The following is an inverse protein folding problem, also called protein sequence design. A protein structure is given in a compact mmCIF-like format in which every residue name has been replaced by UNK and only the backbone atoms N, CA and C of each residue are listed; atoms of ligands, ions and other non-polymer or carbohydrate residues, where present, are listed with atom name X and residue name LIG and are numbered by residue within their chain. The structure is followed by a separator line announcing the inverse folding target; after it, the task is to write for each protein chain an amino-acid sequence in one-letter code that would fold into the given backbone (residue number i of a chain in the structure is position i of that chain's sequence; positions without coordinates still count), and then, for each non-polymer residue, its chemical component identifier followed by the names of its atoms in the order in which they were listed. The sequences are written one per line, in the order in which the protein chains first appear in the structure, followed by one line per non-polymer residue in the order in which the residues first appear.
data_IF_968581706734
#
_entry.id   IF_968581706734
#
_cell.length_a   1.000
_cell.length_b   1.000
_cell.length_c   1.000
_cell.angle_alpha   90.00
_cell.angle_beta   90.00
_cell.angle_gamma   90.00
#
_symmetry.space_group_name_H-M   'P 1'
#
loop_
_entity.id
_entity.type
_entity.pdbx_description
1 polymer ?
#
# COMPACT_ATOMS: atom_id res chain seq x y z
N UNK A 1 -48.59 32.29 61.94
CA UNK A 1 -48.85 32.90 60.50
C UNK A 1 -47.38 33.12 59.88
N UNK A 2 -47.18 32.22 58.88
CA UNK A 2 -45.68 32.44 58.41
C UNK A 2 -45.83 32.90 56.36
N UNK A 3 -45.38 33.44 56.13
CA UNK A 3 -45.54 33.72 54.80
C UNK A 3 -44.50 33.36 53.84
N UNK A 4 -44.86 33.22 52.41
CA UNK A 4 -43.99 32.59 51.33
C UNK A 4 -43.89 31.17 51.12
N UNK A 5 -43.75 30.77 49.86
CA UNK A 5 -43.76 31.31 48.36
C UNK A 5 -43.73 30.52 47.47
N UNK A 6 -44.18 31.15 46.28
CA UNK A 6 -44.60 30.30 44.61
C UNK A 6 -42.92 30.30 43.81
N UNK A 7 -42.65 29.25 43.18
CA UNK A 7 -41.55 29.73 42.63
C UNK A 7 -41.73 28.36 41.15
N UNK A 8 -42.43 28.69 40.25
CA UNK A 8 -41.81 27.86 39.17
C UNK A 8 -40.83 27.71 38.71
N UNK A 9 -40.10 26.33 37.60
CA UNK A 9 -39.63 26.83 36.24
C UNK A 9 -39.10 25.05 36.09
N UNK A 10 -39.76 24.37 35.02
CA UNK A 10 -38.95 24.89 33.81
C UNK A 10 -38.18 24.02 33.24
N UNK A 11 -38.49 22.88 32.60
CA UNK A 11 -37.26 21.60 31.95
C UNK A 11 -36.48 22.42 31.26
N UNK A 12 -35.20 22.32 31.86
CA UNK A 12 -34.30 22.51 30.61
C UNK A 12 -33.36 21.24 30.69
N UNK A 13 -34.26 20.30 29.63
CA UNK A 13 -33.58 19.69 28.47
C UNK A 13 -31.99 19.99 27.98
N UNK A 14 -31.11 19.42 28.59
CA UNK A 14 -29.28 19.50 28.01
C UNK A 14 -29.29 18.88 26.69
N UNK A 15 -29.76 19.91 25.55
CA UNK A 15 -29.66 19.28 23.92
C UNK A 15 -27.89 19.61 24.20
N UNK A 16 -27.30 18.30 24.71
CA UNK A 16 -25.66 18.83 24.28
C UNK A 16 -25.33 18.09 22.91
N UNK A 17 -25.62 19.12 22.08
CA UNK A 17 -25.24 19.79 20.46
C UNK A 17 -23.52 18.80 20.14
N UNK A 18 -23.81 17.69 20.28
CA UNK A 18 -22.31 16.41 20.01
C UNK A 18 -21.83 17.68 18.14
N UNK A 19 -20.68 18.79 19.14
CA UNK A 19 -19.55 18.80 17.89
C UNK A 19 -19.44 17.99 17.52
N UNK A 20 -19.58 17.80 16.07
CA UNK A 20 -18.77 16.45 15.43
C UNK A 20 -17.41 17.01 14.89
N UNK A 21 -16.26 16.80 16.01
CA UNK A 21 -15.06 17.38 15.35
C UNK A 21 -14.37 16.82 14.28
N UNK A 22 -14.57 18.15 13.30
CA UNK A 22 -14.19 18.39 12.10
C UNK A 22 -12.69 17.54 12.11
N UNK A 23 -12.63 16.06 11.19
CA UNK A 23 -11.24 15.75 11.00
C UNK A 23 -11.05 16.69 9.52
N UNK A 24 -9.65 17.26 9.90
CA UNK A 24 -9.23 17.77 8.10
C UNK A 24 -8.86 16.42 7.18
N UNK A 25 -9.26 16.74 5.87
CA UNK A 25 -9.10 15.35 5.29
C UNK A 25 -7.83 14.91 4.88
N UNK A 26 -6.71 15.64 5.25
CA UNK A 26 -5.27 14.71 5.50
C UNK A 26 -4.92 14.06 6.62
N UNK A 27 -5.18 14.78 7.23
CA UNK A 27 -5.18 13.66 9.30
C UNK A 27 -5.51 12.48 8.70
N UNK A 28 -6.59 11.93 7.75
CA UNK A 28 -7.05 11.10 7.16
C UNK A 28 -5.77 10.28 6.28
N UNK A 29 -4.78 10.71 5.97
CA UNK A 29 -3.44 10.00 5.27
C UNK A 29 -3.03 9.09 5.52
N UNK A 30 -2.62 8.30 5.05
CA UNK A 30 -1.57 7.25 5.84
C UNK A 30 -0.51 8.05 6.22
N UNK A 31 0.65 7.57 7.10
CA UNK A 31 1.82 8.49 7.42
C UNK A 31 2.88 7.96 6.31
N UNK A 32 3.93 8.87 6.22
CA UNK A 32 5.03 8.64 5.16
C UNK A 32 5.92 7.08 5.44
N UNK A 33 6.00 7.32 7.02
CA UNK A 33 6.20 5.69 7.15
C UNK A 33 5.57 4.09 6.60
N UNK A 34 4.77 4.38 6.81
CA UNK A 34 3.38 3.06 6.24
C UNK A 34 3.17 3.15 4.97
N UNK A 35 4.20 4.50 3.99
CA UNK A 35 3.69 4.25 2.47
C UNK A 35 5.27 3.60 2.05
N UNK A 36 6.45 4.20 2.98
CA UNK A 36 7.67 3.33 2.59
C UNK A 36 7.50 1.96 3.02
N UNK A 37 6.62 1.55 4.76
CA UNK A 37 6.57 -0.17 4.85
C UNK A 37 5.57 -0.90 4.00
N UNK A 38 4.66 0.19 3.26
CA UNK A 38 3.86 -1.00 2.74
C UNK A 38 4.46 -1.18 0.76
N UNK A 39 5.49 -0.01 0.80
CA UNK A 39 5.76 0.04 -0.65
C UNK A 39 6.93 -1.53 -0.33
N UNK A 40 7.53 -1.66 0.63
CA UNK A 40 8.79 -2.80 0.95
C UNK A 40 7.63 -3.91 1.11
N UNK A 41 6.57 -4.20 1.40
CA UNK A 41 5.87 -5.30 1.32
C UNK A 41 4.94 -5.66 0.40
N UNK A 42 5.01 -4.49 -0.71
CA UNK A 42 4.25 -5.07 -2.07
C UNK A 42 5.86 -5.73 -2.86
N UNK A 43 7.28 -5.46 -2.39
CA UNK A 43 7.98 -5.72 -3.09
C UNK A 43 8.73 -7.22 -2.60
N UNK A 44 8.32 -7.50 -1.54
CA UNK A 44 8.73 -8.79 -0.76
C UNK A 44 7.42 -9.86 -1.22
N UNK A 45 6.65 -9.48 -1.08
CA UNK A 45 5.36 -10.35 -1.60
C UNK A 45 5.34 -10.70 -3.24
N UNK A 46 5.77 -9.93 -3.74
CA UNK A 46 6.55 -10.19 -5.45
C UNK A 46 7.59 -10.92 -5.45
N UNK A 47 8.24 -10.23 -4.78
CA UNK A 47 9.83 -11.47 -5.29
C UNK A 47 9.84 -12.66 -4.55
N UNK A 48 9.03 -13.54 -3.32
CA UNK A 48 9.27 -14.56 -2.82
C UNK A 48 7.86 -15.14 -3.94
N UNK A 49 6.75 -14.43 -4.09
CA UNK A 49 6.02 -15.14 -5.09
C UNK A 49 6.42 -15.50 -6.11
N UNK A 50 7.38 -15.11 -7.09
CA UNK A 50 7.97 -15.05 -7.95
C UNK A 50 9.48 -16.12 -8.01
N UNK A 51 10.06 -16.50 -6.95
CA UNK A 51 11.07 -17.28 -6.27
C UNK A 51 9.96 -18.63 -6.36
N UNK A 52 9.21 -18.85 -5.29
CA UNK A 52 8.37 -19.85 -5.04
C UNK A 52 7.46 -20.54 -6.86
N UNK A 53 7.44 -19.58 -7.22
CA UNK A 53 6.58 -20.03 -8.84
C UNK A 53 7.36 -20.21 -9.37
N UNK A 54 8.73 -20.40 -9.66
CA UNK A 54 9.43 -20.59 -10.43
C UNK A 54 10.03 -22.15 -9.57
N UNK A 55 9.74 -22.27 -8.73
CA UNK A 55 10.64 -23.33 -7.76
C UNK A 55 9.18 -24.62 -8.10
N UNK A 56 8.30 -23.80 -7.84
CA UNK A 56 7.19 -24.86 -8.52
C UNK A 56 7.17 -25.51 -9.88
N UNK A 57 7.15 -24.58 -10.50
CA UNK A 57 7.32 -24.64 -12.24
C UNK A 57 8.50 -25.66 -12.34
N UNK A 58 9.77 -25.47 -12.17
CA UNK A 58 10.99 -26.18 -11.99
C UNK A 58 10.59 -27.88 -11.79
N UNK A 59 9.81 -27.80 -10.38
CA UNK A 59 9.29 -29.72 -10.02
C UNK A 59 7.82 -30.46 -10.94
N UNK A 60 7.72 -29.00 -12.16
CA UNK A 60 6.38 -29.54 -12.58
C UNK A 60 5.02 -29.29 -11.58
N UNK A 61 4.92 -28.64 -10.40
CA UNK A 61 3.83 -28.35 -9.86
C UNK A 61 3.08 -27.05 -10.31
N UNK A 62 1.83 -26.82 -9.86
CA UNK A 62 1.15 -25.47 -9.85
C UNK A 62 1.80 -24.66 -8.76
N UNK A 63 2.05 -22.83 -9.19
CA UNK A 63 1.57 -22.19 -7.95
C UNK A 63 0.76 -21.02 -7.69
N UNK A 64 0.49 -21.46 -6.39
CA UNK A 64 -1.24 -20.93 -6.06
C UNK A 64 -1.04 -19.10 -5.39
N UNK A 65 -1.07 -18.31 -6.34
CA UNK A 65 -0.62 -17.14 -6.30
C UNK A 65 -1.76 -16.39 -4.66
N UNK A 66 -2.94 -17.04 -5.16
CA UNK A 66 -4.35 -16.87 -3.93
C UNK A 66 -3.99 -16.97 -2.58
N UNK A 67 -3.33 -18.27 -2.52
CA UNK A 67 -2.66 -18.73 -1.27
C UNK A 67 -1.78 -18.30 -0.70
N UNK A 68 -0.53 -17.62 -1.53
CA UNK A 68 0.44 -17.18 -1.38
C UNK A 68 0.17 -15.85 -0.64
N UNK A 69 -0.63 -14.79 -1.30
CA UNK A 69 -0.65 -13.48 -1.20
C UNK A 69 -1.99 -13.68 0.41
N UNK A 70 -2.10 -14.53 0.72
CA UNK A 70 -3.04 -14.29 2.01
C UNK A 70 -2.54 -14.79 3.11
N UNK A 71 -1.55 -15.45 2.93
CA UNK A 71 -0.60 -16.50 3.90
C UNK A 71 0.35 -15.19 4.26
N UNK A 72 1.02 -14.59 2.87
CA UNK A 72 2.18 -13.43 3.76
C UNK A 72 1.63 -12.12 4.12
N UNK A 73 0.16 -12.02 4.13
CA UNK A 73 -0.53 -10.73 4.45
C UNK A 73 -0.87 -11.46 6.06
N UNK A 74 -1.00 -12.33 6.14
CA UNK A 74 -1.51 -12.63 7.76
C UNK A 74 -0.07 -12.79 8.46
N UNK A 75 0.93 -13.37 7.48
CA UNK A 75 2.20 -13.49 8.21
C UNK A 75 3.26 -11.82 8.30
N UNK A 76 3.54 -10.87 7.41
CA UNK A 76 3.84 -9.77 7.36
C UNK A 76 2.96 -8.64 7.60
N UNK A 77 1.39 -8.56 8.03
CA UNK A 77 0.77 -7.36 7.79
C UNK A 77 1.07 -6.70 8.60
N UNK A 78 1.76 -6.79 9.73
CA UNK A 78 1.84 -6.04 11.37
C UNK A 78 3.39 -5.66 11.42
N UNK A 79 4.31 -6.55 10.52
CA UNK A 79 5.91 -6.46 10.62
C UNK A 79 6.34 -4.82 10.53
N UNK A 80 6.97 -4.45 11.28
CA UNK A 80 7.52 -2.83 11.20
C UNK A 80 8.64 -2.94 9.61
N UNK A 81 8.53 -1.10 9.37
CA UNK A 81 9.43 -1.46 8.43
C UNK A 81 10.86 -1.92 8.61
N UNK A 82 11.89 -1.37 9.48
CA UNK A 82 12.96 -1.74 9.89
C UNK A 82 13.30 -3.27 9.77
N UNK A 83 12.08 -4.43 10.21
CA UNK A 83 12.37 -5.55 10.00
C UNK A 83 12.64 -6.13 8.29
N UNK A 84 11.35 -5.83 7.52
CA UNK A 84 11.06 -5.54 6.44
C UNK A 84 12.26 -5.71 5.66
N UNK A 85 13.13 -4.25 5.97
CA UNK A 85 14.27 -3.98 4.74
C UNK A 85 15.41 -4.29 5.28
N UNK A 86 15.03 -5.55 6.57
CA UNK A 86 16.39 -6.23 6.87
C UNK A 86 16.16 -7.65 5.86
N UNK A 87 14.78 -7.82 5.54
CA UNK A 87 14.56 -9.05 4.98
C UNK A 87 14.82 -8.94 3.61
N UNK A 88 14.65 -7.54 3.13
CA UNK A 88 14.67 -7.28 2.05
C UNK A 88 16.16 -7.31 1.44
N UNK A 89 17.17 -6.91 2.41
CA UNK A 89 18.66 -7.16 2.56
C UNK A 89 19.20 -8.50 2.28
N UNK A 90 18.82 -9.21 3.64
CA UNK A 90 19.10 -10.57 3.81
C UNK A 90 19.06 -11.69 2.44
N UNK A 91 17.81 -11.23 1.90
CA UNK A 91 16.85 -12.24 0.44
C UNK A 91 17.40 -11.99 -0.79
N UNK A 92 17.43 -10.93 -0.81
CA UNK A 92 17.29 -10.46 -2.09
C UNK A 92 18.18 -9.33 -2.21
N UNK A 93 18.76 -8.56 -1.40
CA UNK A 93 20.16 -7.92 -1.23
C UNK A 93 19.69 -6.23 -1.60
N UNK A 94 18.57 -5.79 -1.38
CA UNK A 94 18.11 -4.49 -1.35
C UNK A 94 18.60 -3.93 -0.43
N UNK A 95 19.30 -3.19 -0.53
CA UNK A 95 20.41 -2.41 1.24
C UNK A 95 19.90 -1.40 1.56
N UNK A 96 18.79 -0.75 0.69
CA UNK A 96 18.24 0.73 0.75
C UNK A 96 16.85 0.75 0.29
N UNK A 97 15.91 2.15 0.03
CA UNK A 97 14.76 2.07 -0.23
C UNK A 97 14.66 2.57 -1.80
N UNK A 98 16.07 3.14 -2.07
CA UNK A 98 15.92 3.46 -3.90
C UNK A 98 16.09 1.48 -4.40
N UNK A 99 17.27 0.76 -3.92
CA UNK A 99 16.92 -0.53 -4.23
C UNK A 99 15.62 -0.92 -4.24
N UNK A 100 15.10 -0.58 -3.30
CA UNK A 100 13.53 -1.09 -2.80
C UNK A 100 12.50 -0.49 -4.31
N UNK A 101 12.13 1.01 -4.73
CA UNK A 101 12.44 1.68 -6.00
C UNK A 101 12.18 0.81 -7.19
N UNK A 102 13.33 0.88 -7.41
CA UNK A 102 14.14 0.43 -8.81
C UNK A 102 13.71 -1.20 -8.48
N UNK A 103 13.98 -2.33 -7.63
CA UNK A 103 12.90 -3.35 -8.15
C UNK A 103 11.28 -3.34 -8.41
N UNK A 104 10.28 -2.61 -7.35
CA UNK A 104 9.25 -2.12 -7.68
C UNK A 104 9.22 -1.63 -9.19
N UNK A 105 9.69 -0.61 -9.69
CA UNK A 105 9.65 0.03 -10.98
C UNK A 105 10.01 -1.18 -11.83
N UNK A 106 10.64 -2.53 -12.00
CA UNK A 106 10.99 -3.56 -12.73
C UNK A 106 9.74 -4.51 -12.23
N UNK A 107 8.91 -4.77 -10.98
CA UNK A 107 7.69 -5.25 -11.41
C UNK A 107 6.89 -4.77 -12.09
N UNK A 108 6.20 -3.43 -11.79
CA UNK A 108 5.05 -2.85 -12.80
C UNK A 108 5.82 -2.85 -13.64
N UNK A 109 7.29 -2.81 -14.95
CA UNK A 109 7.44 -2.99 -16.12
C UNK A 109 7.03 -4.27 -16.59
N UNK A 110 7.18 -5.48 -16.11
CA UNK A 110 7.13 -6.65 -16.24
C UNK A 110 5.21 -6.95 -16.21
N UNK A 111 4.66 -6.21 -15.04
CA UNK A 111 2.76 -6.96 -15.07
C UNK A 111 2.48 -5.83 -15.93
N UNK A 112 3.32 -4.86 -16.71
CA UNK A 112 2.29 -3.43 -18.10
C UNK A 112 2.61 -4.33 -18.68
N UNK A 113 4.11 -5.20 -19.07
CA UNK A 113 4.08 -5.93 -20.65
C UNK A 113 3.60 -7.41 -20.30
N UNK A 114 3.11 -7.91 -19.69
CA UNK A 114 2.30 -9.32 -19.77
C UNK A 114 0.91 -8.87 -20.09
N UNK A 115 0.16 -7.10 -19.58
CA UNK A 115 -0.96 -7.06 -19.67
C UNK A 115 -0.94 -6.40 -21.49
N UNK A 116 0.17 -5.96 -22.00
CA UNK A 116 0.28 -5.34 -23.23
C UNK A 116 0.00 -6.15 -24.17
N UNK A 117 1.21 -7.57 -23.68
CA UNK A 117 0.65 -9.07 -24.75
C UNK A 117 -0.65 -9.61 -24.69
N UNK A 118 -1.09 -9.24 -23.45
CA UNK A 118 -2.83 -9.90 -23.66
C UNK A 118 -3.60 -8.98 -24.22
N UNK A 119 -3.57 -7.83 -24.51
CA UNK A 119 -4.21 -6.99 -25.13
C UNK A 119 -3.78 -6.80 -26.78
N UNK A 120 -2.51 -6.98 -27.08
CA UNK A 120 -1.94 -7.09 -28.41
C UNK A 120 -2.61 -8.38 -29.21
N UNK A 121 -2.94 -9.44 -28.34
CA UNK A 121 -3.63 -11.11 -28.85
C UNK A 121 -5.00 -10.81 -29.65
N UNK A 122 -5.29 -9.37 -29.33
CA UNK A 122 -6.91 -9.21 -29.90
C UNK A 122 -6.72 -8.21 -31.42
N UNK A 123 -5.59 -7.51 -31.39
CA UNK A 123 -4.88 -6.42 -32.36
C UNK A 123 -3.88 -6.73 -33.01
N UNK A 124 -4.03 -7.97 -33.95
CA UNK A 124 -3.16 -7.84 -35.44
C UNK A 124 -3.75 -6.19 -36.14
N UNK A 125 -3.40 -5.74 -35.82
CA UNK A 125 -2.72 -4.48 -36.61
C UNK A 125 -2.57 -2.74 -36.45
N UNK A 126 -1.49 -2.64 -37.05
CA UNK A 126 -1.00 -0.97 -36.54
C UNK A 126 -0.68 -0.65 -34.97
N UNK A 127 0.71 -0.84 -34.85
CA UNK A 127 1.54 0.23 -34.85
C UNK A 127 1.41 1.41 -34.15
N UNK A 128 1.41 1.38 -32.72
CA UNK A 128 2.33 3.00 -32.14
C UNK A 128 3.28 2.56 -31.00
N UNK A 129 4.50 3.40 -30.79
CA UNK A 129 5.12 3.21 -30.02
C UNK A 129 4.93 4.07 -29.06
N UNK A 130 4.25 3.54 -28.13
CA UNK A 130 3.88 4.89 -26.56
C UNK A 130 5.16 3.98 -25.54
N UNK A 131 6.14 4.93 -25.58
CA UNK A 131 6.60 5.11 -24.45
C UNK A 131 6.51 5.76 -23.51
N UNK A 132 5.66 5.41 -22.68
CA UNK A 132 5.40 6.43 -21.31
C UNK A 132 6.47 6.01 -20.55
N UNK A 133 7.62 7.16 -20.82
CA UNK A 133 8.24 7.59 -19.54
C UNK A 133 7.70 8.35 -18.37
N UNK A 134 7.28 7.67 -17.37
CA UNK A 134 6.56 7.77 -16.32
C UNK A 134 8.02 8.30 -15.32
N UNK A 135 8.17 8.90 -15.75
CA UNK A 135 9.45 9.70 -14.78
C UNK A 135 8.96 10.33 -13.85
N UNK A 136 8.42 9.80 -12.97
CA UNK A 136 8.40 10.42 -11.28
C UNK A 136 9.60 10.13 -10.50
N UNK A 137 10.23 10.61 -11.23
CA UNK A 137 11.18 10.97 -10.17
C UNK A 137 11.32 12.20 -9.08
N UNK A 138 10.57 11.37 -8.22
CA UNK A 138 10.90 11.75 -6.81
C UNK A 138 12.07 12.20 -6.26
N UNK A 139 13.29 12.79 -7.10
CA UNK A 139 14.29 14.04 -6.37
C UNK A 139 13.55 14.92 -5.89
N UNK A 140 12.93 14.51 -4.44
CA UNK A 140 13.06 15.64 -3.54
C UNK A 140 14.46 15.57 -2.75
N UNK A 141 15.60 16.04 -3.10
CA UNK A 141 16.61 16.55 -2.86
C UNK A 141 16.46 18.03 -2.47
N UNK A 142 16.66 18.88 -1.21
CA UNK A 142 16.77 20.05 -0.55
C UNK A 142 15.42 20.61 -0.54
N UNK A 143 15.18 20.62 0.59
CA UNK A 143 14.44 21.68 1.41
C UNK A 143 14.75 21.75 2.87
N UNK A 144 16.23 22.33 2.71
CA UNK A 144 16.53 22.81 3.67
C UNK A 144 15.88 24.23 4.46
#
# INVERSE_FOLDING_TARGET
MRVTEKVQKTNAANTAKAHKTQIKALDKCISYNDKLRLMVLEVLREESGRELASVARFNGGQFDWETHNAQFRADYSETPLKELMRAGRILYGLTDMDAIRDRRAKHRGIRNQRLARQSSGVASSSQSVHEEVDVADDDIDDLD
#
